data_IF_461921249576
#
_entry.id   IF_461921249576
#
_cell.length_a   1.000
_cell.length_b   1.000
_cell.length_c   1.000
_cell.angle_alpha   90.00
_cell.angle_beta   90.00
_cell.angle_gamma   90.00
#
_symmetry.space_group_name_H-M   'P 1'
#
loop_
_entity.id
_entity.type
_entity.pdbx_description
1 polymer ?
#
# COMPACT_ATOMS: atom_id res chain seq x y z
N UNK A 1 25.56 -56.41 15.75
CA UNK A 1 25.05 -55.27 15.16
C UNK A 1 24.62 -54.18 15.82
N UNK A 2 25.10 -52.75 15.23
CA UNK A 2 24.79 -51.39 15.91
C UNK A 2 23.76 -50.89 14.97
N UNK A 3 23.09 -50.85 15.38
CA UNK A 3 21.72 -49.40 15.32
C UNK A 3 22.37 -48.16 14.71
N UNK A 4 22.53 -47.64 14.16
CA UNK A 4 22.74 -46.22 13.95
C UNK A 4 21.22 -45.61 13.21
N UNK A 5 21.00 -44.85 14.82
CA UNK A 5 20.01 -43.56 14.68
C UNK A 5 20.50 -42.30 13.45
N UNK A 6 19.76 -42.56 11.93
CA UNK A 6 20.05 -41.37 11.18
C UNK A 6 19.12 -40.69 11.53
N UNK A 7 19.27 -39.05 12.31
CA UNK A 7 18.85 -37.96 13.01
C UNK A 7 19.00 -37.07 11.25
N UNK A 8 17.46 -37.55 10.38
CA UNK A 8 17.15 -36.63 9.62
C UNK A 8 16.93 -34.87 10.09
N UNK A 9 17.77 -34.52 9.66
CA UNK A 9 18.01 -33.11 10.14
C UNK A 9 16.91 -32.22 9.09
N UNK A 10 15.71 -32.30 9.13
CA UNK A 10 14.95 -31.30 8.26
C UNK A 10 14.99 -30.06 8.42
N UNK A 11 16.23 -29.59 7.30
CA UNK A 11 16.03 -28.48 7.02
C UNK A 11 14.67 -28.26 6.31
N UNK A 12 13.86 -27.21 6.97
CA UNK A 12 12.10 -26.47 7.09
C UNK A 12 13.68 -25.52 6.13
N UNK A 13 13.67 -25.70 4.41
CA UNK A 13 13.74 -24.31 3.92
C UNK A 13 12.71 -23.81 4.37
N UNK A 14 12.97 -22.67 5.36
CA UNK A 14 11.73 -21.44 5.66
C UNK A 14 11.55 -21.01 4.03
N UNK A 15 10.84 -21.14 3.16
CA UNK A 15 10.72 -20.04 2.37
C UNK A 15 10.39 -18.74 2.31
N UNK A 16 11.84 -18.62 2.82
CA UNK A 16 11.96 -17.10 2.58
C UNK A 16 11.94 -17.11 0.58
N UNK A 17 10.11 -16.26 0.53
CA UNK A 17 10.57 -15.93 -1.09
C UNK A 17 10.78 -14.93 -1.45
N UNK A 18 12.25 -14.85 -1.19
CA UNK A 18 12.71 -13.23 -2.14
C UNK A 18 11.79 -13.29 -3.11
N UNK A 19 10.81 -12.33 -2.32
CA UNK A 19 9.92 -11.78 -3.50
C UNK A 19 10.49 -10.44 -3.66
N UNK A 20 11.20 -10.62 -5.52
CA UNK A 20 11.86 -9.88 -5.97
C UNK A 20 11.02 -8.06 -6.08
N UNK A 21 12.11 -7.60 -5.36
CA UNK A 21 11.29 -6.63 -4.97
C UNK A 21 11.84 -4.98 -6.21
N UNK A 22 10.99 -4.86 -6.91
CA UNK A 22 11.45 -3.54 -7.66
C UNK A 22 11.98 -2.31 -6.91
N UNK A 23 12.99 -2.28 -7.33
CA UNK A 23 13.59 -0.79 -7.29
C UNK A 23 13.23 0.38 -7.51
N UNK A 24 12.60 1.26 -7.04
CA UNK A 24 11.56 2.10 -7.37
C UNK A 24 12.25 3.14 -8.20
N UNK A 25 12.20 3.96 -8.88
CA UNK A 25 12.92 4.80 -9.86
C UNK A 25 12.84 6.02 -9.24
N UNK A 26 14.15 6.48 -9.41
CA UNK A 26 14.38 7.95 -8.84
C UNK A 26 13.66 8.98 -10.25
N UNK A 27 13.47 8.60 -11.57
CA UNK A 27 12.95 8.60 -12.56
C UNK A 27 11.88 8.18 -13.26
N UNK A 28 10.53 8.35 -13.61
CA UNK A 28 9.41 7.89 -13.74
C UNK A 28 9.39 8.21 -15.08
N UNK A 29 9.93 9.56 -15.56
CA UNK A 29 9.39 9.82 -17.45
C UNK A 29 8.23 10.45 -17.45
N UNK A 30 7.16 11.01 -16.18
CA UNK A 30 6.14 10.77 -16.33
C UNK A 30 5.63 12.67 -17.15
N UNK A 31 4.74 13.39 -17.91
CA UNK A 31 4.90 14.47 -18.69
C UNK A 31 4.81 15.09 -17.42
N UNK A 32 3.66 15.15 -16.53
CA UNK A 32 3.61 16.32 -15.49
C UNK A 32 4.18 16.91 -14.66
N UNK A 33 4.86 17.91 -15.18
CA UNK A 33 5.79 18.52 -14.34
C UNK A 33 5.40 19.45 -12.99
N UNK A 34 3.97 19.59 -12.80
CA UNK A 34 3.09 19.64 -11.35
C UNK A 34 3.82 19.39 -10.61
N UNK A 35 4.17 17.83 -10.68
CA UNK A 35 4.55 17.04 -9.35
C UNK A 35 6.25 16.42 -9.57
N UNK A 36 6.97 16.58 -8.20
CA UNK A 36 8.56 15.80 -8.94
C UNK A 36 8.87 14.21 -8.55
N UNK A 37 9.55 13.78 -9.28
CA UNK A 37 9.84 12.63 -9.29
C UNK A 37 9.99 12.12 -7.72
N UNK A 38 10.63 12.79 -6.89
CA UNK A 38 11.24 12.89 -5.58
C UNK A 38 9.64 12.30 -4.93
N UNK A 39 8.23 13.00 -5.08
CA UNK A 39 7.59 13.05 -4.95
C UNK A 39 6.66 11.79 -5.29
N UNK A 40 6.94 11.51 -6.36
CA UNK A 40 6.67 10.25 -7.03
C UNK A 40 6.60 8.85 -6.38
N UNK A 41 8.34 8.91 -6.13
CA UNK A 41 9.32 7.84 -5.41
C UNK A 41 8.47 7.77 -3.64
N UNK A 42 8.29 9.25 -3.31
CA UNK A 42 7.38 9.33 -1.73
C UNK A 42 6.92 8.55 -1.06
N UNK A 43 5.79 8.43 -2.51
CA UNK A 43 4.27 8.23 -2.53
C UNK A 43 4.27 6.66 -2.78
N UNK A 44 5.23 6.11 -4.15
CA UNK A 44 5.20 4.48 -4.37
C UNK A 44 5.65 3.90 -2.92
N UNK A 45 6.43 4.32 -2.64
CA UNK A 45 7.71 3.47 -1.53
C UNK A 45 6.70 3.38 0.19
N UNK A 46 5.79 4.33 -0.08
CA UNK A 46 4.55 4.27 1.13
C UNK A 46 3.89 3.37 1.01
N UNK A 47 3.28 3.44 -0.14
CA UNK A 47 2.18 2.31 -0.24
C UNK A 47 2.82 1.21 -0.34
N UNK A 48 3.92 0.90 -0.92
CA UNK A 48 4.55 -1.04 -0.93
C UNK A 48 4.83 -0.84 0.43
N UNK A 49 5.39 -0.12 1.08
CA UNK A 49 6.07 0.04 2.38
C UNK A 49 5.08 -0.78 3.48
N UNK A 50 3.40 0.11 3.51
CA UNK A 50 2.38 -0.69 4.20
C UNK A 50 1.90 -1.85 3.91
N UNK A 51 2.03 -2.17 2.06
CA UNK A 51 1.50 -3.12 1.54
C UNK A 51 2.55 -4.15 2.04
N UNK A 52 4.02 -4.18 1.99
CA UNK A 52 4.32 -5.25 2.78
C UNK A 52 4.48 -5.78 4.15
N UNK A 53 4.00 -4.52 5.19
CA UNK A 53 3.76 -4.61 6.64
C UNK A 53 2.75 -5.37 6.81
N UNK A 54 1.42 -5.40 5.46
CA UNK A 54 -0.12 -5.73 5.52
C UNK A 54 0.23 -7.75 5.18
N UNK A 55 1.31 -7.89 4.44
CA UNK A 55 1.77 -8.67 3.88
C UNK A 55 2.56 -10.48 4.89
N UNK A 56 3.19 -8.89 5.73
CA UNK A 56 3.46 -9.84 6.84
C UNK A 56 3.29 -9.92 8.24
N UNK A 57 2.14 -9.02 8.75
CA UNK A 57 1.00 -8.91 9.44
C UNK A 57 2.06 -8.04 10.57
N UNK A 58 2.15 -7.22 10.22
CA UNK A 58 3.12 -5.75 11.11
C UNK A 58 1.97 -4.90 10.77
N UNK A 59 0.74 -5.04 10.35
CA UNK A 59 -0.47 -3.69 11.04
C UNK A 59 -0.67 -4.03 12.02
N UNK A 60 -1.10 -2.92 12.86
CA UNK A 60 -1.98 -2.69 14.36
C UNK A 60 -3.28 -2.71 13.60
N UNK A 61 -4.15 -3.50 14.23
CA UNK A 61 -5.74 -3.50 13.79
C UNK A 61 -6.23 -3.03 15.44
N UNK A 62 -7.81 -3.00 15.17
CA UNK A 62 -8.45 -2.81 16.25
C UNK A 62 -8.35 -3.45 17.47
N UNK A 63 -8.59 -3.08 18.60
CA UNK A 63 -8.11 -3.45 19.82
C UNK A 63 -6.18 -3.97 20.45
N UNK A 64 -5.65 -2.89 19.06
CA UNK A 64 -4.17 -3.16 19.50
C UNK A 64 -3.89 -4.63 18.91
N UNK A 65 -4.58 -5.47 18.56
CA UNK A 65 -4.05 -6.59 17.57
C UNK A 65 -3.16 -6.27 16.21
N UNK A 66 -2.38 -7.33 16.17
CA UNK A 66 -1.61 -7.52 14.67
C UNK A 66 -2.59 -7.71 13.83
N UNK A 67 -2.70 -7.14 12.57
CA UNK A 67 -3.36 -8.03 11.73
C UNK A 67 -3.07 -9.38 11.21
N UNK A 68 -3.23 -10.66 10.84
CA UNK A 68 -2.75 -11.79 9.92
C UNK A 68 -2.30 -11.01 8.48
N UNK A 69 -1.40 -12.29 8.65
CA UNK A 69 -0.43 -12.13 7.21
C UNK A 69 -1.55 -12.20 6.00
N UNK A 70 -1.70 -11.04 5.32
CA UNK A 70 -2.37 -10.68 3.71
C UNK A 70 -1.35 -12.06 2.57
N UNK A 71 -2.05 -12.83 1.93
CA UNK A 71 -1.44 -13.38 0.70
C UNK A 71 -1.96 -12.24 -0.72
N UNK A 72 -0.88 -12.88 -1.47
CA UNK A 72 -1.28 -12.23 -3.04
C UNK A 72 -1.50 -10.44 -2.74
N UNK A 73 -0.67 -10.11 -1.84
CA UNK A 73 -0.33 -8.54 -1.96
C UNK A 73 0.75 -8.06 -3.00
N UNK A 74 0.38 -7.91 -3.99
CA UNK A 74 1.30 -6.96 -5.09
C UNK A 74 2.30 -5.89 -4.87
N UNK A 75 3.17 -5.69 -5.51
CA UNK A 75 3.91 -4.60 -5.40
C UNK A 75 3.37 -3.84 -6.24
N UNK A 76 3.17 -2.18 -5.94
CA UNK A 76 2.45 -1.73 -7.36
C UNK A 76 4.05 -0.89 -7.59
N UNK A 77 3.64 -0.44 -8.67
CA UNK A 77 4.46 0.34 -10.04
C UNK A 77 3.65 1.47 -10.05
N UNK A 78 4.80 2.66 -10.55
CA UNK A 78 3.71 4.11 -10.71
C UNK A 78 3.46 3.89 -12.39
N UNK A 79 2.82 4.41 -12.51
CA UNK A 79 2.23 4.46 -13.94
C UNK A 79 1.64 5.64 -14.23
N UNK A 80 2.24 6.48 -15.40
CA UNK A 80 2.10 8.11 -16.03
C UNK A 80 0.78 8.17 -16.45
N UNK A 81 0.54 7.12 -17.06
CA UNK A 81 -1.41 7.31 -17.80
C UNK A 81 -2.35 7.15 -16.50
N UNK A 82 -2.17 6.57 -15.45
CA UNK A 82 -2.93 6.51 -14.11
C UNK A 82 -2.47 7.71 -13.65
N UNK A 83 -1.63 8.34 -13.54
CA UNK A 83 -1.35 9.87 -12.88
C UNK A 83 -2.23 10.67 -13.68
N UNK A 84 -1.98 10.89 -15.02
CA UNK A 84 -2.49 11.71 -15.98
C UNK A 84 -4.11 11.48 -15.93
N UNK A 85 -4.15 10.14 -15.65
CA UNK A 85 -5.87 10.56 -15.48
C UNK A 85 -6.21 11.09 -14.12
N UNK A 86 -5.64 10.93 -12.76
CA UNK A 86 -5.90 11.16 -11.65
C UNK A 86 -5.39 12.77 -11.41
N UNK A 87 -4.83 13.34 -12.47
CA UNK A 87 -4.88 15.45 -12.60
C UNK A 87 -5.98 15.53 -13.15
N UNK A 88 -6.02 15.08 -14.98
CA UNK A 88 -7.28 15.69 -15.40
C UNK A 88 -8.83 15.35 -14.40
N UNK A 89 -8.88 14.20 -13.53
CA UNK A 89 -10.24 14.32 -12.95
C UNK A 89 -10.20 15.25 -11.77
N UNK A 90 -9.05 15.83 -11.26
CA UNK A 90 -8.64 16.74 -10.56
C UNK A 90 -8.71 17.86 -10.76
N UNK A 91 -8.51 18.15 -12.00
CA UNK A 91 -9.12 19.23 -12.80
C UNK A 91 -10.52 19.31 -13.14
N UNK A 92 -11.17 19.00 -12.70
CA UNK A 92 -12.38 18.60 -12.94
C UNK A 92 -13.18 17.24 -14.89
N UNK A 93 -12.09 16.70 -15.42
CA UNK A 93 -12.70 15.74 -16.13
C UNK A 93 -13.37 14.71 -15.36
N UNK A 94 -14.34 13.64 -16.09
CA UNK A 94 -15.17 12.68 -15.22
C UNK A 94 -14.10 11.33 -15.06
N UNK A 95 -14.59 10.69 -13.94
CA UNK A 95 -13.54 9.68 -13.73
C UNK A 95 -13.58 8.51 -14.80
N UNK A 96 -12.86 7.79 -15.40
CA UNK A 96 -12.58 7.71 -16.61
C UNK A 96 -13.44 6.11 -17.03
N UNK A 97 -13.57 5.25 -16.85
CA UNK A 97 -14.37 3.80 -16.81
C UNK A 97 -14.01 2.80 -16.51
N UNK A 98 -13.67 1.97 -15.14
CA UNK A 98 -12.96 1.27 -14.67
C UNK A 98 -12.17 2.14 -13.75
N UNK A 99 -11.72 3.19 -13.79
CA UNK A 99 -10.97 3.77 -12.67
C UNK A 99 -11.91 3.84 -11.61
N UNK A 100 -11.41 3.88 -10.43
CA UNK A 100 -11.73 4.30 -8.95
C UNK A 100 -11.05 5.15 -8.41
N UNK A 101 -11.17 6.37 -7.98
CA UNK A 101 -10.46 7.85 -7.29
C UNK A 101 -10.75 7.81 -5.52
N UNK A 102 -9.77 7.34 -5.06
CA UNK A 102 -9.75 8.30 -3.56
C UNK A 102 -9.32 9.76 -3.51
N UNK A 103 -9.91 10.83 -3.09
CA UNK A 103 -9.31 12.39 -3.25
C UNK A 103 -9.13 12.97 -2.00
N UNK A 104 -8.38 13.55 -1.77
CA UNK A 104 -8.49 14.28 -0.62
C UNK A 104 -8.01 15.81 -0.42
N UNK A 105 -8.09 16.80 0.24
CA UNK A 105 -7.53 18.54 0.33
C UNK A 105 -6.99 18.24 1.37
N UNK A 106 -6.16 19.18 1.17
CA UNK A 106 -5.08 19.73 2.18
C UNK A 106 -4.48 21.17 2.13
N UNK A 107 -4.65 22.04 3.46
CA UNK A 107 -4.39 23.40 3.28
C UNK A 107 -3.40 23.50 2.62
N UNK A 108 -3.03 24.38 0.83
CA UNK A 108 -1.88 24.91 0.85
C UNK A 108 -1.52 26.52 1.07
N UNK A 109 -0.57 26.29 2.36
CA UNK A 109 0.23 27.82 2.77
C UNK A 109 1.22 27.84 2.29
N UNK A 110 1.91 29.31 2.47
CA UNK A 110 2.61 29.73 1.13
C UNK A 110 4.27 29.18 1.64
N UNK A 111 4.51 28.12 2.63
CA UNK A 111 5.47 27.37 2.94
C UNK A 111 4.67 25.38 2.75
N UNK A 112 3.71 25.49 1.83
CA UNK A 112 3.45 24.11 2.18
C UNK A 112 4.37 22.91 1.31
N UNK A 113 5.06 22.50 1.99
CA UNK A 113 5.36 21.67 1.50
C UNK A 113 5.06 20.18 1.18
N UNK A 114 4.37 20.26 -0.36
CA UNK A 114 3.77 18.86 -0.43
C UNK A 114 4.08 17.64 -0.29
N UNK A 115 4.96 17.49 0.06
CA UNK A 115 5.42 15.92 0.68
C UNK A 115 5.36 15.68 2.25
N UNK A 116 5.60 16.62 2.64
CA UNK A 116 5.17 16.48 4.54
C UNK A 116 3.33 16.30 4.20
N UNK A 117 2.78 17.06 3.48
CA UNK A 117 1.21 17.40 3.46
C UNK A 117 0.70 15.63 3.25
N UNK A 118 1.31 15.33 2.16
CA UNK A 118 0.74 13.87 1.61
C UNK A 118 1.13 13.11 2.73
N UNK A 119 2.38 12.78 3.00
CA UNK A 119 2.56 11.87 4.62
C UNK A 119 1.55 12.09 5.31
N UNK A 120 1.36 13.26 5.65
CA UNK A 120 0.27 13.37 6.88
C UNK A 120 -1.16 12.49 6.15
N UNK A 121 -1.61 12.58 5.03
CA UNK A 121 -2.79 11.90 4.70
C UNK A 121 -2.89 10.74 4.37
N UNK A 122 -1.52 10.16 3.93
CA UNK A 122 -1.15 9.64 4.12
C UNK A 122 -1.07 8.40 5.27
N UNK A 123 -0.35 8.66 6.04
CA UNK A 123 -0.80 8.25 7.49
C UNK A 123 -2.14 8.12 8.27
N UNK A 124 -2.85 9.36 8.28
CA UNK A 124 -4.61 9.05 8.61
C UNK A 124 -5.11 8.38 7.41
N UNK A 125 -5.08 7.52 6.43
CA UNK A 125 -5.35 7.17 5.54
C UNK A 125 -5.04 5.07 6.05
N UNK A 126 -3.95 5.51 6.33
CA UNK A 126 -3.19 4.25 6.74
C UNK A 126 -3.88 3.73 7.99
N UNK A 127 -3.93 4.66 9.15
CA UNK A 127 -4.28 4.93 10.54
C UNK A 127 -6.33 3.90 10.37
N UNK A 128 -6.41 4.18 9.58
CA UNK A 128 -8.52 3.26 9.89
C UNK A 128 -7.89 2.05 9.90
N UNK A 129 -6.74 1.64 9.88
CA UNK A 129 -6.54 0.14 10.26
C UNK A 129 -7.26 -0.40 11.70
N UNK A 130 -6.69 1.18 12.07
CA UNK A 130 -7.06 0.98 14.00
C UNK A 130 -8.45 0.33 13.98
N UNK A 131 -9.16 0.90 13.06
CA UNK A 131 -11.01 0.99 13.44
C UNK A 131 -11.61 -0.36 13.22
N UNK A 132 -11.00 -1.15 12.53
CA UNK A 132 -11.68 -2.47 11.88
C UNK A 132 -10.35 -4.19 12.68
N UNK A 133 -11.58 -4.55 12.20
CA UNK A 133 -10.90 -5.96 12.42
C UNK A 133 -10.02 -6.67 11.59
N UNK A 134 -8.63 -6.87 11.44
CA UNK A 134 -7.94 -7.51 10.49
C UNK A 134 -7.08 -9.05 11.13
N UNK A 135 -7.45 -9.26 12.04
CA UNK A 135 -6.97 -10.32 12.92
C UNK A 135 -7.59 -11.91 12.11
N UNK A 136 -8.89 -11.96 12.04
CA UNK A 136 -9.41 -13.17 11.18
C UNK A 136 -9.58 -13.06 9.72
N UNK A 137 -9.43 -12.26 9.22
CA UNK A 137 -9.11 -12.12 7.82
C UNK A 137 -8.87 -10.39 7.69
N UNK A 138 -8.85 -10.60 5.95
CA UNK A 138 -8.18 -9.02 5.28
C UNK A 138 -9.22 -9.18 4.46
N UNK A 139 -10.51 -9.38 4.11
CA UNK A 139 -11.33 -9.10 3.64
C UNK A 139 -12.06 -7.93 3.48
N UNK A 140 -12.72 -7.53 2.64
CA UNK A 140 -13.56 -6.46 2.02
C UNK A 140 -15.17 -6.38 2.66
N UNK A 141 -14.65 -5.73 4.33
CA UNK A 141 -16.34 -6.23 4.76
C UNK A 141 -17.17 -4.73 4.90
N UNK A 142 -18.72 -4.41 5.32
CA UNK A 142 -19.26 -3.63 5.30
C UNK A 142 -18.83 -2.39 6.46
N UNK A 143 -18.02 -3.25 7.33
CA UNK A 143 -17.16 -2.44 8.58
C UNK A 143 -15.30 -1.88 7.92
N UNK A 144 -15.09 -2.34 7.12
CA UNK A 144 -14.35 -1.95 6.47
C UNK A 144 -14.27 -0.76 5.70
N UNK A 145 -15.80 -0.73 4.98
CA UNK A 145 -16.40 0.67 3.59
C UNK A 145 -16.40 1.27 4.92
N UNK A 146 -17.31 1.68 5.73
CA UNK A 146 -17.52 2.42 6.74
C UNK A 146 -16.29 2.96 7.33
N UNK A 147 -15.31 2.35 7.95
CA UNK A 147 -14.58 2.96 8.74
C UNK A 147 -13.38 2.64 8.41
N UNK A 148 -12.70 2.39 7.57
CA UNK A 148 -11.57 2.32 6.79
C UNK A 148 -11.41 2.25 4.99
N UNK A 149 -11.95 3.02 4.32
CA UNK A 149 -12.08 3.28 3.21
C UNK A 149 -10.43 3.39 2.38
N UNK A 150 -10.39 4.68 3.05
CA UNK A 150 -9.23 4.80 2.07
C UNK A 150 -7.98 3.64 2.96
N UNK A 151 -7.81 3.32 3.68
CA UNK A 151 -6.85 1.79 4.31
C UNK A 151 -7.22 0.61 3.32
N UNK A 152 -8.43 0.77 3.49
CA UNK A 152 -8.38 -0.70 2.11
C UNK A 152 -8.35 -0.76 0.52
N UNK A 153 -8.22 1.07 -0.05
CA UNK A 153 -8.05 0.94 -0.98
C UNK A 153 -5.87 1.50 -1.19
N UNK A 154 -5.57 1.64 -0.07
CA UNK A 154 -3.82 1.62 0.11
C UNK A 154 -3.53 0.07 -0.20
N UNK A 155 -4.11 -1.15 0.27
CA UNK A 155 -4.26 -2.46 0.88
C UNK A 155 -4.66 -3.27 -0.15
N UNK A 156 -5.28 -3.17 -1.46
CA UNK A 156 -6.29 -3.48 -2.76
C UNK A 156 -5.20 -4.92 -3.32
N UNK A 157 -5.20 -5.79 -2.92
CA UNK A 157 -4.74 -7.27 -3.88
C UNK A 157 -5.14 -6.82 -5.24
N UNK A 158 -6.40 -6.32 -5.82
CA UNK A 158 -6.63 -6.56 -7.26
C UNK A 158 -6.51 -5.29 -7.77
N UNK A 159 -4.96 -4.97 -8.61
CA UNK A 159 -4.79 -4.20 -9.58
C UNK A 159 -6.30 -4.26 -10.40
N UNK A 160 -6.23 -2.86 -10.71
CA UNK A 160 -7.46 -2.67 -12.08
C UNK A 160 -7.11 -2.39 -13.42
#
# INVERSE_FOLDING_TARGET
MWLGALLTASVIWLLFHDVASYDVPTSFGCKNSMISDEWRTYVLNFHNKMRRNLATGKVKAANNQMAAMAVNINELLWDCNIEKHASDNMCGAALAQNYYAITETFKNKKDCNVTVQTNTLLKSWWSQSTAIDLKQSQDYTADAEQKAPKFSHVISAKLV
#
